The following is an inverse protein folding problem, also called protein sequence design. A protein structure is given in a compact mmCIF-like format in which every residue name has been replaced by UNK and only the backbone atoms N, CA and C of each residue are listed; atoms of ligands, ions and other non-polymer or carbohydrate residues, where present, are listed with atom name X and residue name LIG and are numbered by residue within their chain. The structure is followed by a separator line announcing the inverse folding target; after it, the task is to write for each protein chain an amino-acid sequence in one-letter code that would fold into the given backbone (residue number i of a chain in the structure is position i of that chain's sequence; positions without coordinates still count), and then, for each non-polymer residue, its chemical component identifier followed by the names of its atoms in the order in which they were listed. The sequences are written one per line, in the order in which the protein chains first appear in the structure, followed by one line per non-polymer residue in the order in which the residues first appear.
data_IF_423460612099
#
_entry.id   IF_423460612099
#
_cell.length_a   1.000
_cell.length_b   1.000
_cell.length_c   1.000
_cell.angle_alpha   90.00
_cell.angle_beta   90.00
_cell.angle_gamma   90.00
#
_symmetry.space_group_name_H-M   'P 1'
#
loop_
_entity.id
_entity.type
_entity.pdbx_description
1 polymer ?
#
# COMPACT_ATOMS: atom_id res chain seq x y z
N UNK A 1 9.79 -19.37 13.91
CA UNK A 1 9.38 -17.61 13.68
C UNK A 1 8.74 -18.06 12.62
N UNK A 2 7.09 -17.59 13.28
CA UNK A 2 6.05 -16.98 12.30
C UNK A 2 6.68 -16.09 11.24
N UNK A 3 6.14 -15.96 9.90
CA UNK A 3 6.37 -15.38 8.73
C UNK A 3 5.43 -13.92 9.59
N UNK A 4 6.22 -12.67 9.61
CA UNK A 4 5.28 -11.57 9.63
C UNK A 4 4.12 -11.44 8.81
N UNK A 5 2.78 -11.00 8.78
CA UNK A 5 2.28 -10.98 7.69
C UNK A 5 1.80 -9.88 8.21
N UNK A 6 2.36 -8.44 7.62
CA UNK A 6 1.81 -7.22 8.03
C UNK A 6 0.87 -6.60 7.32
N UNK A 7 0.53 -5.38 7.20
CA UNK A 7 0.05 -4.56 6.32
C UNK A 7 0.94 -4.14 5.80
N UNK A 8 0.57 -4.27 4.42
CA UNK A 8 1.50 -4.17 3.01
C UNK A 8 0.58 -2.81 2.01
N UNK A 9 1.36 -2.23 1.41
CA UNK A 9 0.54 -1.44 0.67
C UNK A 9 1.13 -1.60 -0.87
N UNK A 10 0.54 -1.94 -2.10
CA UNK A 10 1.58 -2.38 -3.25
C UNK A 10 0.86 -1.57 -4.36
N UNK A 11 1.77 -0.66 -4.85
CA UNK A 11 1.61 0.01 -5.85
C UNK A 11 1.79 -0.10 -7.49
N UNK A 12 0.87 0.00 -8.43
CA UNK A 12 0.49 -0.65 -9.56
C UNK A 12 0.22 0.37 -10.79
N UNK A 13 1.36 0.40 -11.52
CA UNK A 13 0.79 1.08 -12.70
C UNK A 13 0.07 -0.20 -13.59
N UNK A 14 -1.06 0.98 -13.98
CA UNK A 14 -1.62 0.01 -15.04
C UNK A 14 -1.66 0.70 -16.74
N UNK A 15 -1.30 -0.27 -17.46
CA UNK A 15 -0.90 0.25 -18.80
C UNK A 15 -1.80 -1.28 -19.89
N UNK A 16 -0.76 -0.78 -20.94
CA UNK A 16 -1.38 -1.66 -21.84
C UNK A 16 -1.64 -3.29 -21.39
N UNK A 17 -0.35 -3.81 -20.71
CA UNK A 17 0.20 -4.57 -20.65
C UNK A 17 -0.33 -5.35 -19.08
N UNK A 18 -1.48 -4.82 -18.57
CA UNK A 18 -1.94 -4.94 -17.47
C UNK A 18 -0.94 -4.29 -16.51
N UNK A 19 -1.59 -4.47 -15.04
CA UNK A 19 -1.13 -4.69 -13.82
C UNK A 19 0.61 -4.44 -13.62
N UNK A 20 1.40 -3.32 -13.46
CA UNK A 20 3.10 -3.27 -13.39
C UNK A 20 3.27 -3.19 -12.05
N UNK A 21 3.45 -3.72 -11.10
CA UNK A 21 3.79 -3.44 -9.61
C UNK A 21 5.33 -2.14 -9.10
N UNK A 22 4.86 -1.08 -9.65
CA UNK A 22 5.96 -0.22 -9.01
C UNK A 22 6.74 -0.10 -7.14
N UNK A 23 5.99 -0.58 -6.43
CA UNK A 23 6.91 -0.24 -5.18
C UNK A 23 6.23 -1.08 -4.55
N UNK A 24 6.46 -1.49 -3.18
CA UNK A 24 5.91 -1.96 -1.86
C UNK A 24 6.33 -1.40 -0.81
N UNK A 25 4.89 -0.83 0.13
CA UNK A 25 4.89 -0.14 0.97
C UNK A 25 4.62 -0.71 2.34
N UNK A 26 4.96 -0.62 3.68
CA UNK A 26 5.09 -0.62 4.90
C UNK A 26 4.64 -0.51 5.96
N UNK A 27 4.06 1.11 5.36
CA UNK A 27 3.55 2.06 5.96
C UNK A 27 2.45 2.42 5.12
N UNK A 28 1.43 1.91 4.87
CA UNK A 28 0.53 1.99 3.92
C UNK A 28 -0.98 3.17 4.59
N UNK A 29 -0.98 4.52 4.20
CA UNK A 29 -2.03 5.35 4.81
C UNK A 29 -2.86 5.42 3.56
N UNK A 30 -4.33 5.69 4.66
CA UNK A 30 -5.36 6.29 3.57
C UNK A 30 -6.09 4.83 3.56
N UNK A 31 -6.09 3.92 3.78
CA UNK A 31 -6.68 2.70 3.57
C UNK A 31 -8.41 3.07 4.66
N UNK A 32 -8.88 3.94 5.93
CA UNK A 32 -9.47 3.92 6.17
C UNK A 32 -10.61 5.28 5.78
N UNK A 33 -10.05 6.41 5.10
CA UNK A 33 -10.37 7.54 4.15
C UNK A 33 -10.94 6.42 2.75
N UNK A 34 -10.43 5.63 2.12
CA UNK A 34 -10.77 5.12 1.25
C UNK A 34 -12.25 4.04 1.56
N UNK A 35 -12.06 3.23 2.49
CA UNK A 35 -12.91 2.58 2.86
C UNK A 35 -14.48 3.35 3.22
N UNK A 36 -14.38 4.72 3.72
CA UNK A 36 -15.21 5.49 3.77
C UNK A 36 -15.61 6.21 2.53
N UNK A 37 -14.68 6.39 1.54
CA UNK A 37 -14.75 6.76 0.08
C UNK A 37 -15.63 6.31 -0.49
N UNK A 38 -15.35 4.82 -0.57
CA UNK A 38 -16.46 3.51 -1.22
C UNK A 38 -17.34 3.29 -0.73
N UNK A 39 -17.90 3.79 0.54
CA UNK A 39 -19.14 3.59 1.06
C UNK A 39 -19.80 5.03 0.74
N UNK A 40 -19.36 5.77 1.22
CA UNK A 40 -20.02 7.26 -0.29
C UNK A 40 -20.20 7.58 -0.94
N UNK A 41 -19.93 7.01 -2.07
CA UNK A 41 -19.62 7.13 -3.39
C UNK A 41 -20.37 5.42 -3.70
N UNK A 42 -21.79 5.46 -3.71
CA UNK A 42 -22.06 4.19 -4.34
C UNK A 42 -23.03 4.71 -5.78
N UNK A 43 -22.85 3.30 -6.62
CA UNK A 43 -23.32 3.30 -7.87
C UNK A 43 -24.66 4.34 -8.02
N UNK A 44 -25.04 4.52 -9.19
CA UNK A 44 -26.13 5.38 -9.74
C UNK A 44 -27.23 4.58 -9.51
N UNK A 45 -27.14 3.63 -9.63
CA UNK A 45 -28.62 2.63 -9.44
C UNK A 45 -28.38 1.01 -9.36
N UNK A 46 -29.06 0.34 -8.46
CA UNK A 46 -28.91 -1.15 -8.12
C UNK A 46 -28.41 -1.92 -9.23
N UNK A 47 -28.54 -1.93 -10.28
CA UNK A 47 -28.01 -2.51 -10.75
C UNK A 47 -26.51 -3.19 -11.18
N UNK A 48 -25.97 -1.29 -11.62
CA UNK A 48 -24.60 -1.16 -11.34
C UNK A 48 -23.69 -1.70 -10.07
N UNK A 49 -24.45 -1.56 -8.69
CA UNK A 49 -24.36 -1.21 -7.94
C UNK A 49 -23.99 -3.35 -7.01
N UNK A 50 -24.92 -4.01 -8.08
CA UNK A 50 -25.01 -5.15 -7.82
C UNK A 50 -23.96 -6.02 -8.67
N UNK A 51 -23.07 -4.87 -10.20
CA UNK A 51 -22.35 -5.15 -11.07
C UNK A 51 -21.30 -5.70 -10.44
N UNK A 52 -20.49 -4.39 -9.73
CA UNK A 52 -19.67 -3.91 -8.99
C UNK A 52 -19.36 -4.41 -7.47
N UNK A 53 -18.24 -4.74 -7.69
CA UNK A 53 -17.83 -5.43 -5.92
C UNK A 53 -16.14 -4.65 -5.82
N UNK A 54 -15.63 -4.83 -4.63
CA UNK A 54 -14.18 -5.01 -3.98
C UNK A 54 -13.99 -6.16 -3.42
N UNK A 55 -12.81 -6.56 -3.24
CA UNK A 55 -11.96 -7.63 -2.67
C UNK A 55 -12.82 -8.00 -0.92
N UNK A 56 -13.42 -6.26 -0.67
CA UNK A 56 -14.08 -6.64 0.68
C UNK A 56 -15.37 -5.98 0.97
N UNK A 57 -16.37 -6.69 0.81
CA UNK A 57 -17.99 -5.85 0.84
C UNK A 57 -17.39 -4.19 1.61
N UNK A 58 -17.88 -3.07 1.24
CA UNK A 58 -17.72 -2.12 1.89
C UNK A 58 -18.37 -2.06 2.83
N UNK A 59 -19.16 -2.23 3.10
CA UNK A 59 -19.94 -2.72 4.50
C UNK A 59 -19.04 -3.00 5.58
N UNK A 60 -18.53 -3.97 5.64
CA UNK A 60 -17.33 -4.88 6.10
C UNK A 60 -15.99 -4.34 6.56
N UNK A 61 -15.63 -3.56 5.45
CA UNK A 61 -13.76 -2.65 5.35
C UNK A 61 -13.89 -2.05 6.84
N UNK A 62 -14.19 -1.30 7.56
CA UNK A 62 -13.94 -1.12 8.63
C UNK A 62 -13.70 -2.10 9.63
N UNK A 63 -14.41 -3.09 10.12
CA UNK A 63 -14.35 -4.16 10.54
C UNK A 63 -12.81 -5.25 10.13
N UNK A 64 -12.84 -5.35 8.55
CA UNK A 64 -12.02 -5.66 8.25
C UNK A 64 -10.19 -5.34 8.30
N UNK A 65 -10.43 -3.66 8.56
CA UNK A 65 -8.93 -2.93 8.66
C UNK A 65 -8.83 -3.13 10.78
N UNK A 66 -9.94 -2.58 11.04
CA UNK A 66 -10.00 -3.35 13.17
C UNK A 66 -9.16 -5.06 12.94
N UNK A 67 -9.64 -5.67 12.33
CA UNK A 67 -9.23 -7.20 12.42
C UNK A 67 -7.71 -7.84 12.34
N UNK A 68 -7.34 -6.46 11.53
CA UNK A 68 -5.39 -6.08 11.23
C UNK A 68 -5.15 -5.84 12.89
N UNK A 69 -5.38 -5.06 13.25
CA UNK A 69 -4.79 -4.98 14.80
C UNK A 69 -4.98 -5.78 15.60
N UNK A 70 -6.18 -6.53 15.68
CA UNK A 70 -6.78 -7.83 16.62
C UNK A 70 -5.44 -8.79 16.16
N UNK A 71 -5.18 -8.98 15.14
CA UNK A 71 -4.48 -10.22 14.44
C UNK A 71 -3.10 -10.03 15.24
N UNK A 72 -2.73 -8.56 14.77
CA UNK A 72 -1.73 -8.37 14.65
C UNK A 72 -1.08 -9.05 16.88
N UNK A 73 -2.22 -8.10 17.69
CA UNK A 73 -2.32 -8.37 18.77
C UNK A 73 -2.12 -10.02 19.25
N UNK A 74 -2.60 -10.57 18.44
CA UNK A 74 -3.03 -12.15 18.77
C UNK A 74 -1.44 -12.75 18.48
N UNK A 75 -0.82 -12.56 17.31
CA UNK A 75 -0.08 -13.37 16.62
C UNK A 75 1.09 -12.67 18.16
N UNK A 76 1.00 -11.47 18.37
CA UNK A 76 2.41 -11.44 19.65
C UNK A 76 1.89 -12.29 20.82
N UNK A 77 1.05 -13.13 20.76
CA UNK A 77 1.13 -14.61 22.14
C UNK A 77 -0.02 -14.04 23.02
N UNK A 78 -0.40 -12.41 22.95
CA UNK A 78 -1.62 -11.59 23.78
C UNK A 78 -2.81 -12.17 23.69
N UNK A 79 -3.22 -12.62 24.67
CA UNK A 79 -4.68 -12.68 24.69
C UNK A 79 -6.28 -11.39 24.41
N UNK A 80 -7.30 -11.74 24.11
CA UNK A 80 -8.16 -10.98 24.25
C UNK A 80 -7.87 -9.74 23.29
N UNK A 81 -8.36 -8.78 23.26
CA UNK A 81 -8.19 -7.19 22.64
C UNK A 81 -7.09 -6.72 23.43
N UNK A 82 -6.29 -5.90 22.89
CA UNK A 82 -5.41 -4.66 23.86
C UNK A 82 -6.37 -3.68 24.03
N UNK A 83 -6.10 -3.11 25.70
CA UNK A 83 -7.00 -1.89 25.89
C UNK A 83 -6.75 -0.53 25.65
N UNK A 84 -5.38 -0.35 25.39
CA UNK A 84 -5.30 0.55 24.82
C UNK A 84 -4.16 0.63 23.40
N UNK A 85 -4.59 2.17 22.62
CA UNK A 85 -3.78 1.78 20.99
C UNK A 85 -3.24 3.73 21.15
N UNK A 86 -1.98 3.37 21.15
CA UNK A 86 -1.63 4.54 20.68
C UNK A 86 -1.66 4.77 19.15
N UNK A 87 -1.53 5.87 18.47
CA UNK A 87 -1.60 6.00 16.97
C UNK A 87 -0.57 7.22 16.81
N UNK A 88 0.73 6.99 16.23
CA UNK A 88 2.07 7.95 16.48
C UNK A 88 2.34 8.72 15.47
N UNK A 89 2.34 9.35 15.34
CA UNK A 89 3.32 10.30 14.21
C UNK A 89 4.19 11.45 14.65
N UNK A 90 5.07 11.56 14.19
CA UNK A 90 5.31 13.35 14.44
C UNK A 90 3.98 14.43 14.08
N UNK A 91 4.87 15.10 15.12
CA UNK A 91 3.75 16.56 14.33
C UNK A 91 2.19 15.87 14.19
N UNK A 92 1.90 15.40 14.39
CA UNK A 92 0.58 14.34 13.91
C UNK A 92 -0.63 15.31 13.58
N UNK A 93 -0.95 16.37 14.39
CA UNK A 93 -1.81 17.44 13.89
C UNK A 93 -1.57 18.29 12.58
N UNK A 94 0.00 17.93 12.20
CA UNK A 94 0.52 18.57 11.00
C UNK A 94 0.11 17.76 9.49
N UNK A 95 0.23 16.59 9.55
CA UNK A 95 0.05 15.64 8.95
C UNK A 95 -0.93 15.22 7.89
N UNK A 96 -0.79 15.24 6.78
CA UNK A 96 -2.23 15.24 5.75
C UNK A 96 -3.16 14.29 5.81
N UNK A 97 -2.57 13.08 6.80
CA UNK A 97 -3.54 11.95 6.63
C UNK A 97 -3.77 12.18 8.34
N UNK A 98 -4.03 13.32 9.32
CA UNK A 98 -4.54 13.19 10.53
C UNK A 98 -5.63 12.87 10.57
N UNK A 99 -6.93 13.64 9.48
CA UNK A 99 -8.31 13.36 9.90
C UNK A 99 -8.28 11.10 9.32
N UNK A 100 -7.34 10.93 8.99
CA UNK A 100 -7.52 8.88 8.96
C UNK A 100 -7.09 8.70 10.43
N UNK A 101 -6.44 9.35 11.30
CA UNK A 101 -6.02 9.12 12.29
C UNK A 101 -6.84 8.96 13.43
N UNK A 102 -7.66 9.99 13.25
CA UNK A 102 -8.63 10.39 14.14
C UNK A 102 -9.61 9.24 14.00
N UNK A 103 -10.24 9.01 12.88
CA UNK A 103 -11.24 8.02 11.64
C UNK A 103 -10.61 6.79 12.96
N UNK A 104 -9.37 6.32 12.40
CA UNK A 104 -9.16 5.45 13.53
C UNK A 104 -9.44 4.93 14.98
N UNK A 105 -8.83 6.27 15.24
CA UNK A 105 -9.19 6.36 16.88
C UNK A 105 -10.31 6.21 17.03
N UNK A 106 -11.44 6.95 16.17
CA UNK A 106 -13.15 6.61 16.87
C UNK A 106 -13.13 5.24 16.12
N UNK A 107 -12.88 4.17 15.34
CA UNK A 107 -12.63 3.03 14.79
C UNK A 107 -12.74 2.09 16.07
N UNK A 108 -11.29 2.38 16.84
CA UNK A 108 -10.95 1.32 17.65
C UNK A 108 -11.73 1.63 19.40
N UNK A 109 -12.18 3.01 19.90
CA UNK A 109 -13.44 2.99 20.58
C UNK A 109 -14.79 2.45 20.20
N UNK A 110 -15.18 2.42 19.07
CA UNK A 110 -16.20 1.57 18.58
C UNK A 110 -16.41 0.02 18.98
N UNK A 111 -14.47 -0.44 19.18
CA UNK A 111 -14.85 -1.69 19.55
C UNK A 111 -14.24 -2.33 21.14
N UNK A 112 -14.41 -1.12 21.68
CA UNK A 112 -14.14 -1.00 23.08
C UNK A 112 -13.08 -0.89 23.59
N UNK A 113 -12.79 -0.31 22.74
CA UNK A 113 -10.44 -0.08 22.87
C UNK A 113 -10.19 1.59 23.23
N UNK A 114 -9.60 1.68 23.75
CA UNK A 114 -9.65 3.43 24.22
C UNK A 114 -8.22 3.46 23.23
N UNK A 115 -8.38 4.66 22.66
CA UNK A 115 -7.35 4.94 21.88
C UNK A 115 -7.12 6.86 21.43
N UNK A 116 -5.68 7.08 21.39
CA UNK A 116 -5.48 8.25 21.36
C UNK A 116 -4.61 8.60 19.63
N UNK A 117 -4.49 9.44 19.25
CA UNK A 117 -3.46 10.04 18.34
C UNK A 117 -2.25 10.70 19.68
N UNK A 118 -1.10 10.85 19.11
CA UNK A 118 -0.28 10.89 20.19
C UNK A 118 1.38 11.24 19.07
N UNK A 119 2.15 12.54 19.83
CA UNK A 119 3.51 12.50 19.28
C UNK A 119 4.37 11.45 19.69
N UNK A 120 5.44 11.05 19.73
CA UNK A 120 6.39 10.49 19.96
C UNK A 120 7.15 10.92 21.43
N UNK A 121 6.91 12.21 21.82
CA UNK A 121 7.57 12.56 22.74
C UNK A 121 6.64 12.81 24.26
N UNK A 122 5.33 12.19 23.88
CA UNK A 122 4.45 11.88 24.54
C UNK A 122 4.40 10.47 25.17
N UNK A 123 5.45 9.79 24.67
CA UNK A 123 5.43 8.56 24.93
C UNK A 123 6.59 8.17 25.87
N UNK A 124 6.74 7.57 27.08
CA UNK A 124 8.02 7.26 27.80
C UNK A 124 7.95 5.29 28.15
N UNK A 125 8.98 4.98 28.22
CA UNK A 125 9.30 3.49 28.28
C UNK A 125 10.06 3.38 29.68
N UNK A 126 9.70 3.17 30.31
CA UNK A 126 9.89 2.95 32.28
C UNK A 126 9.52 1.36 32.84
N UNK A 127 9.91 0.99 33.62
CA UNK A 127 9.35 0.08 34.32
C UNK A 127 8.91 -1.22 33.59
N UNK A 128 9.71 -1.41 31.95
CA UNK A 128 9.52 -2.60 30.76
C UNK A 128 8.24 -2.00 30.65
N UNK A 129 7.33 -1.11 30.67
CA UNK A 129 6.00 -0.31 30.19
C UNK A 129 6.19 0.32 29.01
N UNK A 130 5.40 0.69 27.90
CA UNK A 130 5.30 1.81 27.38
C UNK A 130 4.43 2.34 27.93
N UNK A 131 4.24 4.08 28.29
CA UNK A 131 3.43 4.43 28.98
C UNK A 131 3.06 5.64 27.82
N UNK A 132 1.86 6.41 28.50
CA UNK A 132 1.30 7.78 28.42
C UNK A 132 1.02 8.38 29.24
N UNK A 133 0.72 9.78 29.22
CA UNK A 133 -0.16 9.96 30.68
C UNK A 133 -1.01 9.68 31.25
N UNK A 134 -1.97 9.03 30.45
CA UNK A 134 -2.98 8.17 30.97
C UNK A 134 -2.75 6.53 31.38
N UNK A 135 -1.64 6.28 31.12
CA UNK A 135 -0.66 4.89 31.66
C UNK A 135 -0.59 4.00 30.34
N UNK A 136 -0.16 2.53 30.49
CA UNK A 136 0.36 2.01 29.72
C UNK A 136 -0.42 1.72 28.50
N UNK A 137 0.23 1.42 27.68
CA UNK A 137 0.26 1.83 26.04
C UNK A 137 0.22 0.06 25.73
N UNK A 138 -1.13 -0.75 24.84
CA UNK A 138 -0.37 -2.16 24.87
C UNK A 138 -0.23 -2.01 23.06
N UNK A 139 -1.09 -1.14 22.30
CA UNK A 139 -0.09 -1.62 21.01
C UNK A 139 -0.18 -0.06 20.22
N UNK A 140 0.79 -0.13 19.54
CA UNK A 140 1.13 0.98 18.91
C UNK A 140 0.96 0.94 17.27
N UNK A 141 0.05 1.80 16.95
CA UNK A 141 -0.45 2.11 15.16
C UNK A 141 0.76 3.15 14.61
N UNK A 142 2.02 2.62 14.39
CA UNK A 142 3.37 3.19 13.74
C UNK A 142 2.80 4.36 12.45
N UNK A 143 2.95 5.20 12.42
CA UNK A 143 2.60 6.18 11.33
C UNK A 143 4.05 6.98 10.95
N UNK A 144 5.48 7.07 11.46
CA UNK A 144 6.19 7.37 11.80
C UNK A 144 7.34 6.82 10.55
N UNK A 145 7.68 7.82 9.82
CA UNK A 145 8.60 7.88 8.70
C UNK A 145 10.05 7.45 9.12
N UNK A 146 10.60 7.45 10.18
CA UNK A 146 11.81 6.76 10.21
C UNK A 146 11.17 5.47 10.97
N UNK A 147 12.12 4.73 9.56
CA UNK A 147 11.29 3.11 9.52
C UNK A 147 12.22 2.29 10.96
N UNK A 148 13.41 2.74 11.64
CA UNK A 148 14.19 2.47 12.37
C UNK A 148 14.28 2.74 13.66
N UNK A 149 13.34 3.92 14.27
CA UNK A 149 13.28 4.81 14.79
C UNK A 149 14.91 4.83 15.76
N UNK A 150 15.41 6.04 14.49
CA UNK A 150 16.97 6.21 14.83
C UNK A 150 16.82 7.80 15.79
N UNK A 151 15.67 8.16 15.28
CA UNK A 151 15.80 9.68 16.25
C UNK A 151 15.32 9.75 17.27
N UNK A 152 16.08 10.30 18.29
CA UNK A 152 16.16 10.60 19.53
C UNK A 152 14.66 10.86 20.40
N UNK A 153 14.06 11.55 19.73
CA UNK A 153 12.61 11.32 19.80
C UNK A 153 11.74 10.02 19.94
N UNK A 154 12.27 9.24 19.31
CA UNK A 154 11.57 8.09 19.25
C UNK A 154 12.31 6.59 19.91
N UNK A 155 13.22 7.28 20.82
CA UNK A 155 14.05 6.11 21.94
C UNK A 155 12.81 5.21 22.70
N UNK A 156 11.83 6.27 22.96
CA UNK A 156 11.11 5.41 24.05
C UNK A 156 10.10 4.16 23.13
N UNK A 157 9.61 4.45 21.69
CA UNK A 157 9.26 3.57 21.25
C UNK A 157 10.54 2.01 20.40
N UNK A 158 11.62 2.74 20.33
CA UNK A 158 13.13 1.90 19.82
C UNK A 158 12.90 0.90 21.00
N UNK A 159 12.72 1.71 22.60
CA UNK A 159 13.27 0.93 23.68
C UNK A 159 12.08 -0.34 24.19
N UNK A 160 10.86 -0.05 23.87
CA UNK A 160 10.18 -0.91 24.21
C UNK A 160 9.68 -2.02 23.19
N UNK A 161 9.89 -1.27 21.49
CA UNK A 161 9.90 -2.27 20.26
C UNK A 161 10.93 -3.51 21.12
N UNK A 162 12.02 -3.11 21.15
CA UNK A 162 13.20 -4.24 21.87
C UNK A 162 12.93 -5.29 22.72
N UNK A 163 12.12 -4.29 23.98
CA UNK A 163 11.82 -5.05 25.17
C UNK A 163 10.22 -5.98 25.12
N UNK A 164 9.83 -6.03 24.02
CA UNK A 164 8.42 -6.49 23.29
C UNK A 164 7.33 -5.91 24.35
N UNK A 165 7.48 -5.01 25.01
CA UNK A 165 6.76 -4.22 25.66
C UNK A 165 5.12 -3.89 25.71
N UNK A 166 5.26 -3.55 23.64
CA UNK A 166 3.94 -2.99 23.41
C UNK A 166 4.14 -4.30 21.97
N UNK A 167 2.86 -4.11 21.42
CA UNK A 167 3.07 -4.34 20.39
C UNK A 167 2.68 -3.14 19.05
N UNK A 168 3.94 -3.00 17.94
CA UNK A 168 4.33 -1.91 17.25
C UNK A 168 3.93 -2.60 16.12
N UNK A 169 2.97 -1.97 15.58
CA UNK A 169 2.60 -2.07 13.67
C UNK A 169 1.99 -1.31 12.96
N UNK A 170 3.03 -1.00 11.88
CA UNK A 170 3.92 -1.49 11.38
C UNK A 170 5.45 -1.22 12.24
N UNK A 171 6.06 -2.13 11.88
CA UNK A 171 7.72 -2.66 13.21
C UNK A 171 8.98 -2.34 12.22
N UNK A 172 9.90 -2.31 12.73
CA UNK A 172 11.12 -1.77 12.23
C UNK A 172 11.62 -2.80 11.07
N UNK A 173 11.24 -3.48 11.96
CA UNK A 173 11.78 -5.69 11.09
C UNK A 173 11.06 -5.56 9.70
N UNK A 174 9.55 -5.09 9.68
CA UNK A 174 8.67 -5.00 9.14
C UNK A 174 9.25 -4.43 7.44
N UNK A 175 9.66 -2.88 8.05
CA UNK A 175 10.04 -1.79 6.76
C UNK A 175 11.33 -2.58 6.48
N UNK A 176 12.32 -2.91 6.96
CA UNK A 176 13.83 -3.51 6.66
C UNK A 176 13.30 -4.86 5.66
N UNK A 177 12.62 -5.60 6.12
CA UNK A 177 12.60 -6.53 4.92
C UNK A 177 11.36 -6.80 3.60
N UNK A 178 10.62 -5.78 3.34
CA UNK A 178 9.61 -5.47 2.88
C UNK A 178 9.63 -4.55 2.12
N UNK A 179 10.12 -3.00 2.38
CA UNK A 179 10.00 -2.32 2.18
C UNK A 179 11.43 -1.44 1.31
N UNK A 180 12.73 -2.44 0.85
CA UNK A 180 13.67 -2.45 0.75
C UNK A 180 13.34 -2.70 -1.17
N UNK A 181 13.39 -1.53 -1.81
CA UNK A 181 13.54 -1.78 -3.24
C UNK A 181 14.41 -3.06 -3.58
N UNK A 182 15.33 -2.74 -3.40
CA UNK A 182 16.19 -4.17 -3.95
C UNK A 182 15.47 -5.95 -3.98
N UNK A 183 14.46 -6.07 -2.95
CA UNK A 183 13.63 -6.80 -3.18
C UNK A 183 12.71 -7.08 -4.82
N UNK A 184 12.58 -6.00 -5.13
CA UNK A 184 12.34 -6.34 -6.42
C UNK A 184 12.99 -6.97 -7.35
N UNK A 185 14.57 -6.47 -7.27
CA UNK A 185 15.14 -6.83 -8.37
C UNK A 185 15.51 -8.20 -8.05
N UNK A 186 15.53 -8.80 -6.78
CA UNK A 186 15.50 -10.30 -6.78
C UNK A 186 13.64 -11.35 -7.30
N UNK A 187 12.51 -10.50 -6.85
CA UNK A 187 11.50 -10.64 -8.01
C UNK A 187 11.35 -10.52 -9.03
N UNK A 188 12.12 -10.09 -9.71
CA UNK A 188 12.23 -10.03 -11.10
C UNK A 188 13.02 -10.90 -11.35
N UNK A 189 13.85 -11.86 -11.37
CA UNK A 189 14.94 -12.07 -11.58
C UNK A 189 14.57 -13.51 -11.92
N UNK A 190 13.82 -14.40 -12.94
CA UNK A 190 13.51 -15.13 -12.86
C UNK A 190 14.42 -16.36 -13.00
N UNK A 191 15.92 -16.35 -13.40
CA UNK A 191 16.69 -17.49 -13.00
C UNK A 191 17.02 -17.96 -11.72
N UNK A 192 17.35 -16.66 -10.99
CA UNK A 192 17.41 -16.78 -9.59
C UNK A 192 15.84 -17.27 -8.93
N UNK A 193 14.72 -17.05 -9.39
CA UNK A 193 13.59 -17.60 -8.51
C UNK A 193 13.54 -19.37 -8.77
N UNK A 194 13.58 -19.52 -10.23
CA UNK A 194 13.90 -20.81 -10.39
C UNK A 194 14.78 -21.49 -9.55
N UNK A 195 15.75 -21.17 -9.03
CA UNK A 195 17.17 -22.08 -8.62
C UNK A 195 16.68 -22.15 -6.81
N UNK A 196 15.31 -21.10 -6.65
CA UNK A 196 15.03 -21.03 -5.38
C UNK A 196 13.62 -22.30 -5.05
N UNK A 197 13.90 -22.97 -6.60
CA UNK A 197 12.22 -23.40 -6.46
C UNK A 197 10.92 -23.07 -6.71
N UNK A 198 10.44 -21.59 -7.19
CA UNK A 198 9.33 -20.99 -7.07
C UNK A 198 9.02 -21.51 -8.38
N UNK A 199 7.25 -22.10 -7.67
CA UNK A 199 6.50 -22.65 -8.90
C UNK A 199 6.24 -22.23 -9.87
N UNK A 200 6.21 -22.30 -11.58
CA UNK A 200 6.35 -22.00 -12.36
C UNK A 200 4.96 -20.76 -12.98
N UNK A 201 3.75 -21.28 -12.29
CA UNK A 201 2.35 -20.38 -12.30
C UNK A 201 3.10 -18.92 -11.84
N UNK A 202 3.58 -19.06 -10.33
CA UNK A 202 3.73 -18.05 -9.31
C UNK A 202 5.18 -17.11 -10.21
N UNK A 203 5.91 -17.80 -11.08
CA UNK A 203 7.23 -16.95 -11.53
C UNK A 203 6.78 -16.54 -12.68
N UNK A 204 5.56 -17.04 -13.57
CA UNK A 204 5.03 -16.53 -14.72
C UNK A 204 3.75 -14.77 -14.52
N UNK A 205 3.38 -14.99 -13.00
CA UNK A 205 2.80 -13.95 -12.46
C UNK A 205 3.74 -13.01 -12.02
N UNK A 206 4.87 -13.47 -11.25
CA UNK A 206 6.23 -12.22 -11.18
C UNK A 206 6.65 -12.10 -12.04
N UNK A 207 6.87 -12.74 -13.55
CA UNK A 207 7.59 -11.44 -14.25
C UNK A 207 6.17 -10.75 -14.94
N UNK A 208 5.35 -11.51 -15.03
CA UNK A 208 4.35 -10.10 -16.00
C UNK A 208 4.67 -8.85 -14.71
N UNK A 209 4.17 -9.59 -13.99
CA UNK A 209 3.64 -8.26 -12.24
C UNK A 209 4.71 -7.08 -12.06
N UNK A 210 6.35 -7.81 -12.28
CA UNK A 210 7.16 -6.61 -11.86
C UNK A 210 7.65 -6.24 -12.73
N UNK A 211 7.97 -5.11 -12.99
CA UNK A 211 9.18 -4.19 -14.03
C UNK A 211 10.53 -4.68 -13.97
N UNK A 212 11.33 -4.95 -14.63
CA UNK A 212 12.52 -5.75 -14.84
C UNK A 212 13.72 -4.35 -13.46
N UNK A 213 13.87 -4.90 -12.39
CA UNK A 213 14.48 -4.31 -12.04
C UNK A 213 15.95 -4.87 -11.34
N UNK A 214 16.93 -3.57 -11.35
CA UNK A 214 18.09 -3.74 -11.25
C UNK A 214 18.97 -3.13 -9.99
N UNK A 215 20.13 -3.48 -9.40
CA UNK A 215 20.63 -2.98 -7.94
C UNK A 215 21.98 -2.20 -9.47
N UNK A 216 21.69 -0.40 -8.54
CA UNK A 216 22.48 0.06 -9.50
C UNK A 216 24.32 -0.43 -8.94
N UNK A 217 24.66 -1.14 -9.99
CA UNK A 217 26.44 -1.05 -10.05
C UNK A 217 27.77 -0.77 -10.31
N UNK A 218 28.14 0.03 -10.11
CA UNK A 218 29.66 0.97 -10.67
C UNK A 218 29.91 -0.40 -11.58
N UNK A 219 30.32 -1.39 -12.03
CA UNK A 219 30.32 -2.12 -13.07
C UNK A 219 29.35 -2.05 -14.48
N UNK A 220 28.23 -1.49 -14.33
CA UNK A 220 27.15 -1.21 -15.08
C UNK A 220 26.90 0.54 -15.72
N UNK A 221 27.93 0.79 -15.10
CA UNK A 221 27.16 1.95 -15.62
C UNK A 221 27.29 2.68 -16.92
N UNK A 222 28.03 2.23 -17.72
CA UNK A 222 27.86 2.96 -18.99
C UNK A 222 26.84 2.20 -19.58
N UNK A 223 26.51 0.79 -19.39
CA UNK A 223 25.15 0.38 -19.77
C UNK A 223 23.59 0.94 -19.22
N UNK A 224 24.00 1.42 -18.21
CA UNK A 224 22.55 2.24 -17.40
C UNK A 224 22.53 2.94 -17.81
N UNK A 225 23.54 4.12 -18.13
CA UNK A 225 23.45 5.50 -18.26
C UNK A 225 23.07 5.52 -19.86
N UNK A 226 23.42 4.74 -20.70
CA UNK A 226 23.27 4.79 -22.23
C UNK A 226 20.97 3.88 -22.51
N UNK A 227 21.07 3.60 -21.44
CA UNK A 227 19.80 2.67 -21.46
C UNK A 227 19.32 3.77 -20.38
N UNK A 228 19.09 4.94 -19.72
CA UNK A 228 18.71 5.57 -18.94
C UNK A 228 17.19 5.72 -19.15
N UNK A 229 17.11 6.14 -20.48
CA UNK A 229 16.05 6.89 -20.82
C UNK A 229 14.86 6.00 -20.52
N UNK A 230 14.79 4.72 -20.16
CA UNK A 230 13.76 3.69 -20.37
C UNK A 230 13.79 2.96 -18.55
N UNK A 231 14.52 3.99 -17.99
CA UNK A 231 14.34 3.26 -16.60
C UNK A 231 14.19 4.64 -15.71
N UNK A 232 13.73 4.12 -14.44
CA UNK A 232 13.31 4.84 -13.10
C UNK A 232 14.17 4.60 -12.20
N UNK A 233 15.25 5.81 -11.62
CA UNK A 233 16.27 5.39 -10.39
C UNK A 233 15.77 5.97 -9.11
N UNK A 234 15.61 4.67 -7.98
CA UNK A 234 14.89 5.02 -6.96
C UNK A 234 16.16 4.62 -5.59
N UNK A 235 16.20 5.39 -4.69
CA UNK A 235 16.83 4.50 -3.74
C UNK A 235 16.33 3.39 -3.11
N UNK A 236 17.52 2.43 -2.74
CA UNK A 236 16.79 0.69 -2.10
C UNK A 236 15.81 1.55 -0.82
N UNK A 237 16.34 2.22 -0.52
CA UNK A 237 15.91 2.97 1.01
C UNK A 237 15.42 4.01 1.13
N UNK A 238 13.76 4.41 1.72
CA UNK A 238 13.58 5.55 1.46
C UNK A 238 12.19 5.81 0.96
N UNK A 239 11.32 6.65 1.34
CA UNK A 239 10.41 6.83 1.55
C UNK A 239 9.16 8.25 0.38
N UNK A 240 8.18 8.46 0.43
CA UNK A 240 8.15 9.96 -0.22
C UNK A 240 8.22 10.49 -1.87
N UNK A 241 8.96 9.27 -2.72
CA UNK A 241 9.21 9.77 -3.87
C UNK A 241 10.62 10.64 -3.40
N UNK A 242 11.80 10.90 -2.31
CA UNK A 242 12.38 12.16 -2.10
C UNK A 242 13.47 10.94 -3.27
N UNK A 243 14.59 11.86 -4.04
CA UNK A 243 15.52 11.38 -4.62
C UNK A 243 15.38 10.38 -5.47
N UNK A 244 14.32 10.60 -6.24
CA UNK A 244 14.01 9.00 -6.96
C UNK A 244 13.41 10.02 -8.42
N UNK A 245 14.25 9.25 -9.38
CA UNK A 245 14.40 10.17 -10.59
C UNK A 245 13.95 9.18 -12.07
N UNK A 246 13.68 9.97 -12.97
CA UNK A 246 12.90 9.49 -14.50
C UNK A 246 14.68 9.70 -15.00
N UNK A 247 14.75 8.47 -15.83
CA UNK A 247 16.11 8.61 -16.16
C UNK A 247 15.98 9.59 -17.65
N UNK A 248 15.85 9.67 -17.82
CA UNK A 248 15.66 11.13 -19.18
C UNK A 248 16.04 12.30 -19.01
N UNK A 249 15.69 12.39 -17.45
CA UNK A 249 15.91 13.79 -16.43
C UNK A 249 16.87 14.12 -15.85
N UNK A 250 17.52 12.68 -16.16
CA UNK A 250 19.01 13.09 -15.41
C UNK A 250 20.50 13.50 -15.82
N UNK A 251 20.56 14.30 -14.78
CA UNK A 251 21.98 15.18 -15.41
C UNK A 251 22.99 14.28 -14.64
N UNK A 252 24.40 14.61 -14.89
CA UNK A 252 25.50 14.33 -14.86
C UNK A 252 25.93 14.27 -13.26
N UNK A 253 25.51 15.28 -12.46
CA UNK A 253 25.92 15.67 -10.94
C UNK A 253 25.02 14.22 -10.16
N UNK A 254 23.26 14.18 -10.38
CA UNK A 254 22.58 13.52 -10.69
C UNK A 254 23.02 11.85 -10.68
N UNK A 255 23.22 11.35 -11.56
CA UNK A 255 24.12 10.50 -12.15
C UNK A 255 25.32 9.66 -10.90
N UNK A 256 26.48 10.74 -10.75
CA UNK A 256 27.16 10.60 -9.78
C UNK A 256 26.76 10.14 -8.34
N UNK A 257 25.62 10.82 -7.85
CA UNK A 257 25.11 10.62 -6.78
C UNK A 257 24.35 9.41 -6.47
N UNK A 258 23.56 9.18 -7.38
CA UNK A 258 23.52 7.73 -8.09
C UNK A 258 24.38 6.23 -7.86
N UNK A 259 25.61 6.52 -8.22
CA UNK A 259 26.51 6.00 -8.32
C UNK A 259 27.24 5.59 -6.78
N UNK A 260 26.85 6.52 -6.49
CA UNK A 260 27.69 6.29 -5.11
C UNK A 260 26.93 6.40 -3.97
N UNK A 261 25.01 5.55 -4.27
CA UNK A 261 24.34 5.87 -3.45
C UNK A 261 23.66 4.56 -3.33
N UNK A 262 23.15 4.01 -2.41
CA UNK A 262 22.29 2.43 -3.14
C UNK A 262 21.31 2.72 -3.76
N UNK A 263 21.35 2.57 -4.75
CA UNK A 263 19.65 2.31 -5.87
C UNK A 263 19.43 1.62 -6.54
N UNK A 264 18.14 1.18 -6.81
CA UNK A 264 17.79 0.54 -8.03
C UNK A 264 17.58 0.87 -9.41
N UNK A 265 18.08 0.60 -10.49
CA UNK A 265 17.05 0.87 -11.72
C UNK A 265 15.96 -0.09 -11.82
N UNK A 266 14.80 0.69 -11.99
CA UNK A 266 13.68 -0.26 -12.87
C UNK A 266 13.31 0.31 -13.96
N UNK A 267 12.82 -0.81 -14.87
CA UNK A 267 11.94 -0.56 -16.28
C UNK A 267 11.12 0.65 -16.25
N UNK A 268 11.10 1.36 -16.75
CA UNK A 268 9.70 2.93 -16.83
C UNK A 268 8.52 2.34 -16.91
N UNK A 269 7.95 2.06 -15.78
CA UNK A 269 6.14 1.85 -16.30
C UNK A 269 5.45 2.81 -16.56
N UNK A 270 4.91 4.16 -17.54
CA UNK A 270 4.27 4.38 -17.43
C UNK A 270 2.42 4.53 -16.80
N UNK A 271 2.50 5.63 -16.04
CA UNK A 271 0.85 5.37 -15.42
C UNK A 271 -0.03 5.60 -16.16
N UNK A 272 -1.22 4.95 -15.96
CA UNK A 272 -2.58 5.27 -17.02
C UNK A 272 -2.88 6.77 -16.34
N UNK A 273 -3.70 6.85 -17.58
CA UNK A 273 -4.17 8.54 -17.07
C UNK A 273 -5.81 8.25 -17.79
N UNK A 274 -6.50 8.91 -16.24
CA UNK A 274 -7.81 9.61 -16.66
C UNK A 274 -8.33 10.86 -16.54
N UNK A 275 -9.38 10.96 -17.79
CA UNK A 275 -9.99 12.72 -18.10
C UNK A 275 -10.80 12.87 -16.30
N UNK A 276 -10.55 13.82 -15.57
CA UNK A 276 -11.41 14.08 -15.03
C UNK A 276 -11.78 15.43 -14.89
N UNK A 277 -12.54 15.63 -15.96
CA UNK A 277 -12.88 16.91 -16.63
C UNK A 277 -12.60 17.08 -17.97
N UNK A 278 -12.94 18.17 -18.52
CA UNK A 278 -13.00 18.07 -20.18
C UNK A 278 -11.75 18.67 -20.66
N UNK A 279 -10.55 19.01 -20.21
CA UNK A 279 -9.82 19.22 -20.22
C UNK A 279 -8.32 19.14 -18.90
N UNK A 280 -8.60 17.83 -18.26
CA UNK A 280 -7.47 17.52 -17.57
C UNK A 280 -6.69 15.93 -17.14
N UNK A 281 -6.67 15.80 -17.99
CA UNK A 281 -5.71 13.80 -17.76
C UNK A 281 -4.89 14.24 -16.85
N UNK A 282 -5.23 13.24 -15.42
CA UNK A 282 -4.73 13.06 -14.57
C UNK A 282 -4.24 12.01 -14.36
N UNK A 283 -2.84 11.29 -13.89
CA UNK A 283 -2.35 9.76 -13.84
C UNK A 283 -2.89 9.48 -12.92
N UNK A 284 -3.07 8.09 -12.87
CA UNK A 284 -3.63 7.00 -11.99
C UNK A 284 -2.68 5.88 -11.53
N UNK A 285 -2.59 5.69 -10.24
CA UNK A 285 -1.70 4.67 -9.45
C UNK A 285 -3.12 3.47 -8.77
N UNK A 286 -2.69 2.63 -8.71
CA UNK A 286 -3.81 1.58 -8.12
C UNK A 286 -2.84 1.26 -7.09
N UNK A 287 -3.92 1.20 -5.87
CA UNK A 287 -3.10 0.65 -4.28
C UNK A 287 -4.05 -0.60 -3.75
N UNK A 288 -3.32 -1.46 -4.15
CA UNK A 288 -3.61 -2.54 -3.18
C UNK A 288 -3.36 -2.79 -1.39
N UNK A 289 -4.09 -2.23 -0.80
CA UNK A 289 -4.02 -2.79 0.84
C UNK A 289 -3.91 -4.22 0.93
N UNK A 290 -2.86 -4.67 1.56
CA UNK A 290 -2.95 -6.22 1.57
C UNK A 290 -2.21 -6.71 2.91
N UNK A 291 -3.32 -7.30 3.91
CA UNK A 291 -2.56 -8.38 4.98
C UNK A 291 -2.75 -9.43 5.24
N UNK A 292 -1.58 -10.23 5.44
CA UNK A 292 -1.49 -11.80 5.56
C UNK A 292 -1.76 -12.50 4.04
N UNK A 293 -1.11 -11.83 2.92
CA UNK A 293 -1.61 -12.16 1.84
C UNK A 293 -3.04 -12.15 1.08
N UNK A 294 -3.91 -11.49 1.78
CA UNK A 294 -4.76 -10.90 1.24
C UNK A 294 -5.45 -9.65 0.78
N UNK A 295 -5.79 -9.27 -0.36
CA UNK A 295 -6.14 -7.72 -0.68
C UNK A 295 -7.44 -7.28 0.14
N UNK A 296 -7.46 -6.47 0.64
CA UNK A 296 -8.37 -5.93 1.62
C UNK A 296 -9.15 -5.09 1.19
N UNK A 297 -8.51 -4.18 0.23
CA UNK A 297 -9.21 -2.91 -0.35
C UNK A 297 -8.13 -2.46 -1.54
N UNK A 298 -9.19 -1.92 -2.63
CA UNK A 298 -8.14 -1.06 -3.90
C UNK A 298 -8.86 -0.03 -3.93
N UNK A 299 -7.39 1.04 -4.33
CA UNK A 299 -7.71 2.30 -4.15
C UNK A 299 -7.33 2.84 -5.73
N UNK A 300 -7.81 3.46 -5.96
CA UNK A 300 -6.67 4.67 -6.68
C UNK A 300 -6.19 5.81 -6.41
N UNK A 301 -5.03 6.48 -6.76
CA UNK A 301 -5.11 7.94 -6.83
C UNK A 301 -4.69 8.75 -8.49
N UNK A 302 -5.36 10.02 -8.21
CA UNK A 302 -5.33 10.92 -8.81
C UNK A 302 -3.88 12.07 -8.65
N UNK A 303 -3.26 12.26 -9.84
CA UNK A 303 -2.06 13.06 -9.97
C UNK A 303 -1.81 13.59 -11.12
N UNK A 304 -0.84 14.38 -10.60
CA UNK A 304 -0.10 15.20 -12.03
C UNK A 304 1.60 15.29 -11.49
N UNK A 305 2.18 15.02 -12.34
CA UNK A 305 3.19 15.68 -12.16
C UNK A 305 4.14 14.44 -12.01
N UNK A 306 5.60 14.28 -11.92
CA UNK A 306 6.40 13.08 -12.41
C UNK A 306 6.26 11.59 -11.27
N UNK A 307 6.20 12.77 -10.08
CA UNK A 307 5.70 11.20 -9.06
C UNK A 307 4.27 11.45 -8.35
N UNK A 308 3.94 10.40 -8.12
CA UNK A 308 2.23 10.57 -7.20
C UNK A 308 2.81 11.22 -6.16
N UNK A 309 1.61 12.62 -5.93
CA UNK A 309 1.88 13.46 -5.24
C UNK A 309 -0.19 13.71 -4.82
N UNK A 310 -0.06 13.95 -3.12
CA UNK A 310 -1.47 14.30 -2.59
C UNK A 310 -2.02 15.47 -2.80
N UNK A 311 -0.98 16.32 -3.17
CA UNK A 311 -1.57 18.02 -2.90
C UNK A 311 -1.43 18.57 -4.64
N UNK A 312 -1.89 17.58 -5.34
CA UNK A 312 -2.36 17.67 -6.91
C UNK A 312 -4.06 18.54 -6.75
N UNK A 313 -3.89 19.44 -6.99
CA UNK A 313 -5.14 20.27 -7.65
C UNK A 313 -6.27 19.46 -8.29
N UNK A 314 -7.62 18.87 -7.78
CA UNK A 314 -8.47 18.03 -8.43
C UNK A 314 -7.71 16.59 -8.27
N UNK A 315 -6.64 16.56 -7.49
CA UNK A 315 -6.26 15.10 -7.42
C UNK A 315 -7.16 14.86 -5.98
N UNK A 316 -6.27 13.42 -5.33
CA UNK A 316 -6.70 12.58 -4.52
C UNK A 316 -6.51 11.06 -4.39
N UNK A 317 -7.69 10.81 -3.92
CA UNK A 317 -8.17 9.05 -3.76
C UNK A 317 -9.43 9.08 -3.94
N UNK A 318 -9.75 7.58 -5.28
CA UNK A 318 -10.91 7.96 -5.44
C UNK A 318 -10.60 6.02 -5.23
N UNK A 319 -12.16 5.44 -5.46
CA UNK A 319 -12.55 4.48 -5.19
C UNK A 319 -11.76 3.80 -6.57
N UNK A 320 -11.56 2.17 -6.81
CA UNK A 320 -11.43 1.23 -7.76
C UNK A 320 -12.85 0.01 -7.21
N UNK A 321 -13.42 -0.12 -8.32
CA UNK A 321 -14.37 -0.56 -8.43
C UNK A 321 -14.26 -1.87 -9.63
N UNK A 322 -14.59 -3.33 -8.68
CA UNK A 322 -14.45 -4.69 -9.96
C UNK A 322 -15.16 -4.81 -10.33
N UNK A 323 -15.44 -5.29 -11.63
CA UNK A 323 -16.32 -5.69 -12.38
C UNK A 323 -16.15 -7.72 -12.58
N UNK A 324 -16.78 -8.50 -12.15
CA UNK A 324 -16.71 -9.97 -12.61
C UNK A 324 -16.26 -9.81 -13.88
N UNK A 325 -14.88 -11.26 -14.53
CA UNK A 325 -14.63 -11.30 -16.22
C UNK A 325 -15.55 -11.91 -16.45
N UNK A 326 -16.21 -11.58 -17.55
CA UNK A 326 -17.09 -12.39 -18.10
C UNK A 326 -16.70 -13.24 -19.38
N UNK A 327 -15.48 -14.14 -19.05
CA UNK A 327 -15.00 -15.20 -20.07
C UNK A 327 -15.36 -15.13 -21.10
N UNK A 328 -15.07 -15.26 -22.17
CA UNK A 328 -15.70 -15.70 -23.94
C UNK A 328 -16.78 -16.62 -24.11
N UNK A 329 -16.76 -17.11 -22.83
CA UNK A 329 -18.00 -18.84 -23.18
C UNK A 329 -18.99 -18.87 -22.97
N UNK A 330 -19.67 -17.21 -22.24
CA UNK A 330 -20.89 -16.62 -22.32
C UNK A 330 -21.56 -16.08 -23.30
N UNK A 331 -20.99 -15.64 -24.49
CA UNK A 331 -21.49 -15.41 -25.37
C UNK A 331 -22.78 -16.12 -26.51
N UNK A 332 -22.69 -17.45 -25.91
CA UNK A 332 -23.14 -18.10 -27.08
C UNK A 332 -24.50 -19.18 -26.34
N UNK A 333 -25.10 -18.44 -25.37
CA UNK A 333 -26.37 -18.92 -24.88
C UNK A 333 -27.65 -17.97 -25.89
N UNK A 334 -28.31 -18.81 -26.60
CA UNK A 334 -29.00 -17.88 -27.20
C UNK A 334 -30.36 -17.50 -26.23
N UNK A 335 -31.00 -16.21 -26.46
CA UNK A 335 -32.00 -15.60 -25.49
C UNK A 335 -33.30 -16.46 -25.42
N UNK A 336 -33.51 -17.35 -24.00
CA UNK A 336 -34.89 -17.89 -24.09
C UNK A 336 -36.07 -17.11 -25.55
N UNK A 337 -36.88 -18.06 -25.83
CA UNK A 337 -37.99 -17.77 -26.86
C UNK A 337 -38.91 -16.78 -25.74
N UNK A 338 -39.32 -15.77 -26.66
CA UNK A 338 -40.51 -14.84 -25.86
C UNK A 338 -41.53 -15.82 -25.93
N UNK A 339 -42.30 -15.45 -24.64
CA UNK A 339 -43.43 -16.72 -24.86
C UNK A 339 -44.84 -15.70 -24.82
N UNK A 340 -44.74 -14.71 -25.63
CA UNK A 340 -46.05 -14.39 -25.73
C UNK A 340 -46.13 -14.88 -27.71
N UNK A 341 -46.57 -15.74 -27.51
CA UNK A 341 -47.75 -16.59 -28.78
C UNK A 341 -48.35 -17.42 -28.49
N UNK A 342 -48.93 -17.61 -27.75
CA UNK A 342 -50.56 -18.47 -27.70
C UNK A 342 -51.41 -18.16 -28.77
N UNK A 343 -52.19 -18.75 -29.41
CA UNK A 343 -53.42 -18.35 -30.61
C UNK A 343 -54.33 -18.86 -29.87
N UNK A 344 -55.38 -17.97 -29.78
CA UNK A 344 -56.28 -18.21 -30.04
C UNK A 344 -56.90 -19.08 -30.87
N UNK A 345 -57.53 -19.97 -30.40
CA UNK A 345 -58.60 -20.61 -31.10
C UNK A 345 -59.72 -20.56 -31.19
N UNK A 346 -60.35 -20.12 -32.26
CA UNK A 346 -62.06 -20.02 -32.71
C UNK A 346 -62.98 -21.19 -32.05
#
# INVERSE_FOLDING_TARGET
CSNPKLPNETHFHIGAFGPRLIEINTNAGGALLNAVLARAQRACCKEIEAMVSGPVPATDLERTLFEMFATEWRRSGRSGLPRRIAIVDDAPEQQFLYPEFLLFAQLFRRFGIEAQVLAPEQLVFESGSLRDALGPVDLVYNRLTDFAFDAPEHASLRAAYLADAAVITPHPRAHALYADKRNLSLLSNAALLQSWGVRRPLLEALQRGIPRTEVVARAETERLWAGRRRLFFKPAAGHGSKAAYRGEKLTRRVWSEILAGNYVAQELVPPGERRVGPDMPMKVDVRNYVYAGQVQLLAARLYQGQTTNMRTAGGGFAPVLTMPFRGADQESQPAPPDARETPVAA
#
